data_IF_490466831867
#
_entry.id   IF_490466831867
#
_cell.length_a   1.000
_cell.length_b   1.000
_cell.length_c   1.000
_cell.angle_alpha   90.00
_cell.angle_beta   90.00
_cell.angle_gamma   90.00
#
_symmetry.space_group_name_H-M   'P 1'
#
loop_
_entity.id
_entity.type
_entity.pdbx_description
1 polymer ?
#
# COMPACT_ATOMS: atom_id res chain seq x y z
N UNK A 1 -5.70 33.77 -7.36
CA UNK A 1 -5.21 32.93 -6.61
C UNK A 1 -3.95 32.73 -6.66
N UNK A 2 -2.89 33.17 -5.92
CA UNK A 2 -1.82 33.52 -5.61
C UNK A 2 -1.20 31.87 -5.09
N UNK A 3 -0.52 31.21 -5.95
CA UNK A 3 0.33 30.22 -5.17
C UNK A 3 1.47 30.06 -4.94
N UNK A 4 1.85 30.89 -3.72
CA UNK A 4 2.72 30.98 -3.56
C UNK A 4 3.42 29.05 -3.43
N UNK A 5 4.32 28.81 -4.58
CA UNK A 5 5.06 27.92 -4.67
C UNK A 5 6.54 28.06 -3.82
N UNK A 6 6.49 27.05 -3.05
CA UNK A 6 8.28 27.23 -2.19
C UNK A 6 8.99 27.70 -3.46
N UNK A 7 10.17 28.33 -2.83
CA UNK A 7 11.21 28.91 -3.80
C UNK A 7 12.08 27.64 -4.04
N UNK A 8 12.03 26.74 -3.47
CA UNK A 8 12.91 25.33 -2.25
C UNK A 8 12.45 24.42 -3.31
N UNK A 9 10.76 24.24 -4.07
CA UNK A 9 10.11 23.67 -4.23
C UNK A 9 10.79 22.48 -5.95
N UNK A 10 11.67 23.31 -6.38
CA UNK A 10 12.21 23.29 -7.90
C UNK A 10 13.65 21.84 -7.31
N UNK A 11 14.39 22.93 -6.36
CA UNK A 11 15.39 22.35 -5.67
C UNK A 11 15.03 20.83 -4.97
N UNK A 12 14.29 20.87 -4.47
CA UNK A 12 13.34 19.77 -3.26
C UNK A 12 12.92 18.61 -4.65
N UNK A 13 12.82 19.11 -5.82
CA UNK A 13 12.55 18.07 -6.58
C UNK A 13 13.53 17.44 -7.41
N UNK A 14 15.12 18.41 -7.22
CA UNK A 14 15.60 17.56 -8.32
C UNK A 14 16.52 17.01 -7.37
N UNK A 15 16.88 17.66 -6.43
CA UNK A 15 17.15 16.56 -4.79
C UNK A 15 16.94 15.15 -4.82
N UNK A 16 15.18 15.13 -4.44
CA UNK A 16 14.43 14.03 -4.33
C UNK A 16 14.87 12.86 -6.20
N UNK A 17 15.04 13.26 -7.09
CA UNK A 17 14.86 12.47 -8.74
C UNK A 17 16.45 12.05 -8.20
N UNK A 18 17.64 13.29 -8.03
CA UNK A 18 18.62 11.95 -7.42
C UNK A 18 19.07 11.15 -6.73
N UNK A 19 17.99 11.45 -5.01
CA UNK A 19 18.20 10.52 -4.56
C UNK A 19 17.60 9.63 -4.98
N UNK A 20 16.86 9.21 -5.72
CA UNK A 20 16.38 7.96 -6.10
C UNK A 20 16.39 7.15 -7.53
N UNK A 21 17.23 7.98 -8.55
CA UNK A 21 17.58 7.71 -9.61
C UNK A 21 18.84 6.70 -9.16
N UNK A 22 19.45 6.89 -7.88
CA UNK A 22 20.75 5.91 -7.39
C UNK A 22 22.24 7.13 -8.34
N UNK A 23 21.77 8.66 -8.36
CA UNK A 23 22.69 9.21 -9.17
C UNK A 23 23.83 9.36 -8.54
N UNK A 24 24.89 9.77 -9.73
CA UNK A 24 26.24 10.20 -9.47
C UNK A 24 26.45 11.14 -7.90
N UNK A 25 27.08 10.69 -7.33
CA UNK A 25 27.68 11.05 -5.70
C UNK A 25 28.41 12.13 -5.79
N UNK A 26 28.69 12.88 -7.36
CA UNK A 26 30.29 13.32 -7.59
C UNK A 26 28.98 15.26 -7.55
N UNK A 27 27.43 14.99 -8.55
CA UNK A 27 26.40 16.89 -7.87
C UNK A 27 26.26 16.69 -6.80
N UNK A 28 26.49 15.77 -5.68
CA UNK A 28 25.74 15.63 -3.98
C UNK A 28 26.76 16.45 -3.90
N UNK A 29 27.80 17.29 -4.06
CA UNK A 29 28.19 18.54 -3.43
C UNK A 29 27.47 19.48 -2.37
N UNK A 30 26.27 20.29 -3.04
CA UNK A 30 25.84 21.55 -2.76
C UNK A 30 24.90 21.07 -1.88
N UNK A 31 23.93 19.77 -1.59
CA UNK A 31 22.77 19.64 -1.14
C UNK A 31 23.15 19.01 0.74
N UNK A 32 23.78 18.93 0.75
CA UNK A 32 24.24 18.35 2.43
C UNK A 32 24.72 18.99 3.19
N UNK A 33 23.82 19.31 4.41
CA UNK A 33 24.08 20.52 5.51
C UNK A 33 25.33 20.21 6.19
N UNK A 34 26.45 19.83 6.02
CA UNK A 34 27.75 19.44 6.81
C UNK A 34 28.83 18.68 5.59
N UNK A 35 29.50 19.29 5.38
CA UNK A 35 31.33 19.08 4.68
C UNK A 35 31.78 18.22 5.51
N UNK A 36 31.68 17.88 6.79
CA UNK A 36 32.46 16.77 7.56
C UNK A 36 31.72 15.38 7.40
N UNK A 37 30.22 15.30 6.51
CA UNK A 37 29.22 13.51 6.12
C UNK A 37 29.42 14.13 4.50
N UNK A 38 30.33 12.45 4.27
CA UNK A 38 30.76 12.53 2.76
C UNK A 38 29.05 12.14 1.60
N UNK A 39 29.27 12.90 0.83
CA UNK A 39 28.08 12.73 -0.01
C UNK A 39 27.56 11.66 -0.11
N UNK A 40 28.25 10.56 0.02
CA UNK A 40 28.14 8.83 -0.20
C UNK A 40 26.69 8.47 1.45
N UNK A 41 27.28 8.69 2.39
CA UNK A 41 27.03 8.70 3.78
C UNK A 41 25.53 9.30 3.88
N UNK A 42 25.22 10.78 3.37
CA UNK A 42 24.28 11.63 3.25
C UNK A 42 23.21 10.89 2.57
N UNK A 43 23.98 10.79 1.18
CA UNK A 43 22.94 9.63 0.45
C UNK A 43 21.98 8.68 1.11
N UNK A 44 22.88 7.86 1.65
CA UNK A 44 22.45 6.37 1.96
C UNK A 44 21.49 6.72 3.75
N UNK A 45 21.49 7.71 4.05
CA UNK A 45 20.50 8.44 5.10
C UNK A 45 19.72 8.79 4.55
N UNK A 46 19.51 9.65 3.45
CA UNK A 46 18.33 10.12 3.30
C UNK A 46 17.66 8.93 2.29
N UNK A 47 17.86 7.82 1.97
CA UNK A 47 17.37 6.41 0.89
C UNK A 47 16.78 5.93 2.26
N UNK A 48 17.82 6.11 3.15
CA UNK A 48 16.79 4.99 4.69
C UNK A 48 15.72 5.84 5.11
N UNK A 49 15.95 6.92 5.10
CA UNK A 49 14.74 7.43 5.77
C UNK A 49 13.56 7.48 4.64
N UNK A 50 13.56 7.78 3.59
CA UNK A 50 12.21 7.28 2.33
C UNK A 50 12.04 5.75 2.55
N UNK A 51 12.82 4.93 2.59
CA UNK A 51 12.13 3.43 2.78
C UNK A 51 11.68 3.10 4.23
N UNK A 52 12.05 4.14 5.26
CA UNK A 52 10.87 4.32 6.35
C UNK A 52 9.83 4.79 6.13
N UNK A 53 9.66 6.03 5.76
CA UNK A 53 8.62 7.06 5.62
C UNK A 53 7.18 6.19 4.79
N UNK A 54 7.80 5.42 3.30
CA UNK A 54 7.07 5.23 2.37
C UNK A 54 6.28 3.90 3.30
N UNK A 55 7.76 2.62 4.09
CA UNK A 55 7.43 1.82 4.55
C UNK A 55 5.75 2.16 5.97
N UNK A 56 6.14 3.52 6.60
CA UNK A 56 5.27 3.98 7.38
C UNK A 56 3.56 4.31 6.31
N UNK A 57 3.84 4.78 6.07
CA UNK A 57 2.69 5.42 5.22
C UNK A 57 2.29 4.16 4.33
N UNK A 58 2.76 3.34 3.66
CA UNK A 58 1.82 2.34 3.33
C UNK A 58 0.70 1.55 4.15
N UNK A 59 1.69 1.21 5.67
CA UNK A 59 0.86 0.88 6.76
C UNK A 59 -0.28 1.26 7.24
N UNK A 60 -0.62 2.86 6.78
CA UNK A 60 -1.66 3.64 7.03
C UNK A 60 -2.56 3.21 6.30
N UNK A 61 -1.81 3.36 4.67
CA UNK A 61 -2.92 2.90 3.79
C UNK A 61 -3.15 1.49 3.28
N UNK A 62 -2.84 0.51 4.31
CA UNK A 62 -3.00 -1.07 3.97
C UNK A 62 -2.85 -1.43 5.37
N UNK A 63 -3.98 -1.23 6.30
CA UNK A 63 -4.05 -1.81 7.98
C UNK A 63 -4.35 -3.29 8.05
N UNK A 64 -5.14 -4.14 7.24
CA UNK A 64 -5.84 -5.08 7.06
C UNK A 64 -4.76 -6.07 6.05
N UNK A 65 -4.37 -5.49 4.92
CA UNK A 65 -3.28 -6.56 4.65
C UNK A 65 -1.51 -6.74 5.41
N UNK A 66 -1.68 -5.09 5.97
CA UNK A 66 -0.57 -5.31 6.98
C UNK A 66 -0.52 -6.38 8.69
N UNK A 67 -1.66 -6.39 9.06
CA UNK A 67 -2.36 -7.37 10.40
C UNK A 67 -2.18 -8.86 9.32
N UNK A 68 -2.64 -8.97 8.50
CA UNK A 68 -2.45 -10.01 7.71
C UNK A 68 -1.50 -10.71 7.87
N UNK A 69 -0.59 -10.15 6.94
CA UNK A 69 0.63 -10.97 6.32
C UNK A 69 1.70 -11.09 8.10
N UNK A 70 1.78 -9.73 8.79
CA UNK A 70 2.03 -9.43 10.15
C UNK A 70 4.01 -8.54 9.32
N UNK A 71 4.27 -7.97 10.79
CA UNK A 71 5.36 -7.35 10.37
C UNK A 71 6.44 -7.52 9.88
N UNK A 72 7.15 -9.19 10.41
CA UNK A 72 8.02 -9.67 9.57
C UNK A 72 7.70 -9.53 7.74
N UNK A 73 7.06 -9.97 7.69
CA UNK A 73 6.70 -10.23 6.06
C UNK A 73 6.69 -8.91 5.39
N UNK A 74 5.95 -8.13 6.07
CA UNK A 74 5.69 -6.75 5.48
C UNK A 74 6.65 -5.76 5.39
N UNK A 75 7.93 -6.20 6.42
CA UNK A 75 9.46 -5.43 5.90
C UNK A 75 10.03 -5.64 4.79
N UNK A 76 10.07 -6.99 4.28
CA UNK A 76 10.50 -7.59 3.39
C UNK A 76 9.61 -7.31 2.11
N UNK A 77 9.04 -7.32 2.15
CA UNK A 77 7.42 -6.65 0.56
C UNK A 77 7.71 -5.48 0.54
N UNK A 78 8.21 -4.69 1.55
CA UNK A 78 7.76 -2.95 1.23
C UNK A 78 9.77 -2.95 0.38
N UNK A 79 10.53 -3.65 1.22
CA UNK A 79 11.62 -3.31 1.19
C UNK A 79 12.03 -4.03 -0.78
N UNK A 80 10.99 -5.27 -1.32
CA UNK A 80 11.19 -5.52 -2.60
C UNK A 80 10.28 -4.60 -2.97
N UNK A 81 9.26 -3.93 -3.05
CA UNK A 81 8.85 -2.84 -3.46
C UNK A 81 8.95 -1.70 -3.97
N UNK A 82 10.15 -1.00 -2.86
CA UNK A 82 10.93 0.13 -3.29
C UNK A 82 12.18 -0.25 -3.92
N UNK A 83 12.84 -1.37 -4.06
CA UNK A 83 13.30 -1.92 -4.76
C UNK A 83 13.01 -1.97 -6.41
N UNK A 84 12.10 -2.28 -6.47
CA UNK A 84 11.29 -2.91 -7.83
C UNK A 84 10.45 -1.22 -8.59
N UNK A 85 10.30 -0.12 -7.82
CA UNK A 85 9.91 0.67 -7.80
C UNK A 85 10.57 1.71 -7.81
N UNK A 86 11.67 2.16 -8.17
CA UNK A 86 12.75 3.15 -7.79
C UNK A 86 12.04 4.65 -8.10
N UNK A 87 11.93 5.44 -7.14
CA UNK A 87 11.42 6.54 -6.94
C UNK A 87 12.00 7.51 -8.12
N UNK A 88 10.79 7.80 -9.15
CA UNK A 88 10.69 8.69 -10.31
C UNK A 88 10.35 10.23 -9.56
N UNK A 89 9.41 10.07 -8.17
CA UNK A 89 9.19 11.07 -7.82
C UNK A 89 8.94 11.15 -6.02
N UNK A 90 8.63 11.86 -5.34
CA UNK A 90 9.11 11.55 -3.30
C UNK A 90 7.62 11.96 -3.12
N UNK A 91 6.82 11.23 -3.96
CA UNK A 91 5.13 10.71 -3.83
C UNK A 91 4.78 9.79 -3.36
N UNK A 92 4.22 9.90 -1.57
CA UNK A 92 3.79 8.54 -1.05
C UNK A 92 2.47 8.21 -1.74
N UNK A 93 1.68 8.93 -1.53
CA UNK A 93 -0.14 8.72 -2.58
C UNK A 93 0.19 7.96 -3.50
N UNK A 94 1.77 8.32 -4.64
CA UNK A 94 2.02 7.32 -5.68
C UNK A 94 2.26 5.82 -5.21
N UNK A 95 3.01 6.46 -4.53
CA UNK A 95 3.71 4.60 -3.78
C UNK A 95 2.27 3.50 -3.32
N UNK A 96 1.28 4.76 -2.24
CA UNK A 96 0.29 3.49 -2.00
C UNK A 96 -0.41 3.09 -3.11
N UNK A 97 -0.82 4.13 -4.47
CA UNK A 97 -2.12 3.73 -5.31
C UNK A 97 -1.00 2.52 -6.33
N UNK A 98 -0.06 2.57 -6.13
CA UNK A 98 0.69 1.13 -7.17
C UNK A 98 1.18 -0.23 -6.32
N UNK A 99 0.89 -0.34 -5.22
CA UNK A 99 1.30 -1.33 -4.35
C UNK A 99 0.43 -2.57 -4.56
N UNK A 100 -0.76 -2.12 -4.71
CA UNK A 100 -1.81 -3.51 -4.47
C UNK A 100 -1.21 -3.99 -5.86
N UNK A 101 -1.25 -3.55 -7.35
CA UNK A 101 -0.54 -3.60 -8.25
C UNK A 101 0.96 -4.88 -8.08
N UNK A 102 1.80 -4.02 -7.67
CA UNK A 102 2.67 -4.61 -7.26
C UNK A 102 2.97 -6.01 -6.24
N UNK A 103 1.75 -5.67 -5.68
CA UNK A 103 1.53 -7.25 -4.53
C UNK A 103 1.03 -8.26 -6.04
N UNK A 104 0.13 -8.34 -6.55
CA UNK A 104 -0.14 -9.10 -7.63
C UNK A 104 0.63 -9.60 -8.14
N UNK A 105 1.78 -8.46 -9.18
CA UNK A 105 2.64 -9.06 -10.10
C UNK A 105 3.91 -10.33 -8.77
N UNK A 106 3.89 -9.86 -7.75
CA UNK A 106 5.02 -10.40 -6.42
C UNK A 106 4.22 -11.93 -6.39
N UNK A 107 3.11 -11.79 -6.13
CA UNK A 107 2.46 -13.09 -5.93
C UNK A 107 2.95 -14.47 -6.65
N UNK A 108 2.31 -13.52 -8.21
CA UNK A 108 2.26 -14.42 -9.71
C UNK A 108 4.02 -14.82 -9.92
N UNK A 109 4.38 -14.59 -9.32
CA UNK A 109 5.98 -14.40 -9.43
C UNK A 109 6.42 -15.43 -7.91
N UNK A 110 5.72 -15.95 -6.93
CA UNK A 110 6.13 -16.45 -6.12
C UNK A 110 4.62 -17.47 -5.95
N UNK A 111 4.13 -18.31 -6.84
CA UNK A 111 2.71 -18.80 -7.13
C UNK A 111 2.47 -20.22 -5.53
N UNK A 112 3.95 -20.53 -5.23
CA UNK A 112 4.28 -21.42 -4.00
C UNK A 112 3.90 -20.23 -2.70
N UNK A 113 3.50 -19.55 -2.51
CA UNK A 113 2.98 -18.45 -1.37
C UNK A 113 2.27 -17.96 -1.63
N UNK A 114 1.49 -18.75 -1.23
CA UNK A 114 -0.56 -17.78 -1.25
C UNK A 114 -0.22 -16.93 -0.65
N UNK A 115 -0.17 -16.63 0.48
CA UNK A 115 0.06 -15.57 1.42
C UNK A 115 -0.23 -14.33 0.35
N UNK A 116 0.64 -14.10 -0.60
CA UNK A 116 1.08 -13.02 -1.62
C UNK A 116 -0.42 -12.54 -2.57
N UNK A 117 -1.25 -13.15 -3.02
CA UNK A 117 -2.32 -13.25 -3.60
C UNK A 117 -3.25 -12.77 -3.21
N UNK A 118 -3.63 -13.18 -1.19
CA UNK A 118 -4.85 -13.13 -0.60
C UNK A 118 -4.35 -11.77 -0.28
N UNK A 119 -2.75 -11.32 0.06
CA UNK A 119 -2.17 -9.77 0.68
C UNK A 119 -2.54 -8.88 -0.59
N UNK A 120 -2.77 -9.54 -1.71
CA UNK A 120 -2.75 -8.35 -2.99
C UNK A 120 -4.39 -7.85 -3.05
N UNK A 121 -4.92 -9.06 -2.80
CA UNK A 121 -6.44 -8.56 -2.89
C UNK A 121 -7.04 -7.59 -1.71
N UNK A 122 -6.45 -8.28 -0.56
CA UNK A 122 -6.57 -7.27 0.78
C UNK A 122 -6.12 -5.82 0.97
N UNK A 123 -4.86 -5.65 -0.06
CA UNK A 123 -4.58 -4.53 -0.22
C UNK A 123 -5.25 -3.60 -1.54
N UNK A 124 -6.29 -4.09 -2.00
CA UNK A 124 -6.64 -4.07 -3.12
C UNK A 124 -8.26 -2.86 -2.57
N UNK A 125 -8.93 -3.86 -1.45
CA UNK A 125 -10.12 -3.30 -0.46
C UNK A 125 -9.77 -2.30 0.35
N UNK A 126 -8.72 -2.23 1.18
CA UNK A 126 -7.74 -1.44 2.00
C UNK A 126 -7.67 -0.07 0.95
N UNK A 127 -7.01 -0.30 -0.08
CA UNK A 127 -6.86 0.76 -0.59
C UNK A 127 -8.20 1.92 -1.49
N UNK A 128 -9.25 1.03 -1.54
CA UNK A 128 -10.63 1.29 -1.68
C UNK A 128 -11.17 2.08 -0.70
N UNK A 129 -11.93 1.31 0.89
CA UNK A 129 -11.84 2.43 1.84
C UNK A 129 -10.88 3.07 2.09
N UNK A 130 -9.84 3.38 1.88
CA UNK A 130 -8.59 4.85 2.19
C UNK A 130 -8.78 5.89 1.09
N UNK A 131 -9.01 5.56 0.39
CA UNK A 131 -9.10 6.40 -1.04
C UNK A 131 -10.12 6.97 -1.82
N UNK A 132 -11.29 6.21 -1.30
CA UNK A 132 -12.80 6.91 -1.94
C UNK A 132 -13.06 8.07 -0.83
N UNK A 133 -13.62 9.05 -1.41
CA UNK A 133 -13.77 10.47 -1.39
C UNK A 133 -15.59 11.13 -2.06
N UNK A 134 -15.67 9.90 -3.23
CA UNK A 134 -17.03 10.48 -4.25
C UNK A 134 -18.07 9.41 -3.68
N UNK A 135 -18.86 9.93 -4.10
CA UNK A 135 -20.03 8.98 -4.18
C UNK A 135 -19.83 8.27 -5.77
N UNK A 136 -20.92 7.28 -5.56
CA UNK A 136 -20.72 6.25 -6.80
C UNK A 136 -19.45 5.96 -7.41
N UNK A 137 -18.20 5.73 -6.64
CA UNK A 137 -17.25 5.15 -6.52
C UNK A 137 -17.63 3.40 -6.39
N UNK A 138 -16.98 2.72 -7.41
CA UNK A 138 -17.11 1.30 -7.17
C UNK A 138 -15.65 0.65 -7.68
N UNK A 139 -15.86 -0.72 -7.11
CA UNK A 139 -14.97 -1.91 -7.26
C UNK A 139 -15.22 -2.95 -7.18
N UNK A 140 -14.81 -4.20 -8.48
CA UNK A 140 -15.50 -4.72 -8.09
C UNK A 140 -13.95 -5.82 -7.36
N UNK A 141 -15.00 -6.94 -6.70
CA UNK A 141 -14.09 -7.71 -5.93
C UNK A 141 -14.07 -8.99 -5.81
N UNK A 142 -13.20 -10.43 -5.39
CA UNK A 142 -14.20 -11.38 -4.42
C UNK A 142 -14.43 -11.48 -3.15
N UNK A 143 -15.92 -11.99 -3.26
CA UNK A 143 -16.25 -11.73 -1.71
C UNK A 143 -15.81 -12.50 -0.70
N UNK A 144 -15.39 -13.29 -0.70
CA UNK A 144 -13.91 -14.25 -0.45
C UNK A 144 -13.11 -13.24 0.60
N UNK A 145 -12.53 -12.51 -0.21
CA UNK A 145 -11.75 -11.56 -0.05
C UNK A 145 -12.26 -10.21 1.23
N UNK A 146 -13.07 -10.10 0.14
CA UNK A 146 -14.27 -8.80 1.26
C UNK A 146 -14.82 -9.35 2.58
N UNK A 147 -15.34 -10.74 2.67
CA UNK A 147 -15.13 -11.24 4.04
C UNK A 147 -14.31 -11.16 5.20
N UNK A 148 -12.93 -11.75 4.23
CA UNK A 148 -11.58 -12.22 4.74
C UNK A 148 -11.32 -10.39 5.73
N UNK A 149 -11.66 -9.51 4.52
CA UNK A 149 -11.22 -8.34 4.75
C UNK A 149 -12.27 -8.02 6.30
N UNK A 150 -13.19 -7.97 6.25
CA UNK A 150 -13.95 -7.50 7.66
C UNK A 150 -13.88 -8.47 8.63
N UNK A 151 -13.18 -9.21 8.39
CA UNK A 151 -13.17 -10.36 9.63
C UNK A 151 -12.02 -10.05 9.90
N UNK A 152 -10.78 -9.53 9.73
CA UNK A 152 -9.47 -8.96 10.09
C UNK A 152 -9.70 -7.60 10.80
N UNK A 153 -10.19 -6.86 9.67
CA UNK A 153 -10.73 -5.42 10.63
C UNK A 153 -11.14 -5.42 11.61
N UNK A 154 -12.55 -6.48 11.96
CA UNK A 154 -12.93 -6.00 13.28
C UNK A 154 -12.02 -6.88 14.44
N UNK A 155 -11.04 -8.04 13.97
CA UNK A 155 -9.71 -8.56 14.92
C UNK A 155 -9.10 -7.39 15.35
N UNK A 156 -8.74 -6.03 14.18
CA UNK A 156 -7.63 -5.61 14.39
C UNK A 156 -8.62 -4.66 15.94
N UNK A 157 -9.94 -4.21 15.00
CA UNK A 157 -10.56 -3.38 16.45
C UNK A 157 -10.59 -3.76 17.76
N UNK A 158 -10.71 -5.27 17.57
CA UNK A 158 -11.05 -5.94 19.24
C UNK A 158 -9.87 -6.31 20.23
N UNK A 159 -7.84 -5.82 19.30
CA UNK A 159 -6.66 -6.70 19.96
C UNK A 159 -5.98 -5.65 20.50
N UNK A 160 -6.00 -5.16 22.00
CA UNK A 160 -5.08 -4.84 22.92
C UNK A 160 -4.25 -3.98 22.27
N UNK A 161 -3.27 -5.86 22.31
CA UNK A 161 -1.88 -6.00 21.70
C UNK A 161 -1.62 -5.92 20.43
N UNK A 162 -0.78 -5.54 19.40
CA UNK A 162 -0.30 -6.01 18.03
C UNK A 162 0.27 -7.10 18.04
N UNK A 163 -0.45 -7.99 18.05
CA UNK A 163 0.07 -9.39 17.00
C UNK A 163 1.36 -8.73 15.70
N UNK A 164 2.30 -9.29 15.87
CA UNK A 164 3.54 -9.12 14.75
C UNK A 164 3.65 -9.45 13.68
N UNK A 165 2.92 -11.14 14.04
CA UNK A 165 3.28 -12.22 13.58
C UNK A 165 2.55 -12.79 11.94
N UNK A 166 1.46 -11.81 12.05
CA UNK A 166 0.64 -11.58 10.83
C UNK A 166 -0.71 -13.24 11.42
N UNK A 167 -1.95 -12.16 10.92
CA UNK A 167 -3.19 -13.09 11.20
C UNK A 167 -3.30 -14.21 10.49
N UNK A 168 -2.85 -14.86 9.47
CA UNK A 168 -2.91 -15.49 8.69
C UNK A 168 -2.58 -16.85 9.48
N UNK A 169 -1.66 -16.95 10.17
CA UNK A 169 -1.38 -17.91 10.87
C UNK A 169 -2.60 -18.53 12.34
N UNK A 170 -3.90 -18.12 11.95
CA UNK A 170 -4.81 -18.26 12.40
C UNK A 170 -5.47 -19.65 11.23
N UNK A 171 -5.61 -20.51 11.76
CA UNK A 171 -6.22 -21.73 10.84
C UNK A 171 -7.26 -21.33 10.24
N UNK A 172 -8.77 -20.37 10.75
CA UNK A 172 -9.74 -20.17 9.61
C UNK A 172 -9.30 -18.81 8.44
N UNK A 173 -7.99 -18.66 8.76
CA UNK A 173 -7.52 -17.24 8.20
C UNK A 173 -6.69 -17.90 7.04
N UNK A 174 -6.02 -18.96 7.22
CA UNK A 174 -5.06 -19.76 6.57
C UNK A 174 -5.23 -19.48 4.63
N UNK A 175 -3.96 -18.60 4.32
CA UNK A 175 -4.50 -18.27 2.79
C UNK A 175 -4.75 -19.52 1.26
N UNK A 176 -4.62 -20.93 1.99
CA UNK A 176 -4.75 -22.12 1.25
C UNK A 176 -6.85 -22.31 1.56
N UNK A 177 -7.04 -22.00 2.48
CA UNK A 177 -8.91 -21.68 2.06
C UNK A 177 -9.16 -20.89 1.04
N UNK A 178 -8.43 -19.86 0.70
CA UNK A 178 -9.36 -18.54 -0.72
C UNK A 178 -8.85 -19.46 -2.01
N UNK A 179 -8.23 -20.61 -2.25
CA UNK A 179 -7.83 -20.89 -3.55
C UNK A 179 -8.69 -21.97 -4.29
N UNK A 180 -9.47 -22.89 -3.41
CA UNK A 180 -10.70 -23.71 -4.06
C UNK A 180 -11.79 -23.31 -4.22
N UNK A 181 -12.63 -22.52 -3.39
CA UNK A 181 -13.88 -21.94 -3.49
C UNK A 181 -14.24 -21.60 -4.72
N UNK A 182 -15.75 -21.36 -5.04
CA UNK A 182 -15.36 -20.68 -6.06
C UNK A 182 -15.74 -19.24 -6.05
N UNK A 183 -15.32 -18.70 -7.17
CA UNK A 183 -15.58 -17.08 -7.05
C UNK A 183 -17.08 -16.54 -7.51
N UNK A 184 -17.36 -15.70 -6.09
CA UNK A 184 -18.44 -14.68 -6.23
C UNK A 184 -17.61 -13.21 -6.45
N UNK A 185 -18.37 -12.92 -7.76
CA UNK A 185 -17.43 -11.57 -7.64
C UNK A 185 -18.43 -10.45 -7.07
N UNK A 186 -18.64 -9.32 -6.15
CA UNK A 186 -19.30 -8.25 -5.75
C UNK A 186 -19.15 -6.90 -6.23
N UNK A 187 -19.69 -6.28 -6.00
CA UNK A 187 -19.55 -4.69 -6.36
C UNK A 187 -19.28 -3.67 -4.83
N UNK A 188 -18.39 -3.35 -4.81
CA UNK A 188 -18.45 -2.10 -3.56
C UNK A 188 -18.87 -0.94 -4.11
N UNK A 189 -19.61 -0.53 -3.96
CA UNK A 189 -19.76 0.97 -3.92
C UNK A 189 -20.14 2.13 -2.63
N UNK A 190 -19.49 3.16 -3.01
CA UNK A 190 -19.72 4.59 -1.78
C UNK A 190 -21.42 5.20 -2.21
N UNK A 191 -21.74 5.63 -1.19
CA UNK A 191 -23.00 6.55 -0.92
C UNK A 191 -22.45 7.44 0.53
N UNK A 192 -23.37 8.62 0.15
CA UNK A 192 -23.24 9.72 1.32
C UNK A 192 -24.82 9.25 2.32
N UNK A 193 -24.13 9.06 3.42
CA UNK A 193 -25.71 9.33 4.31
C UNK A 193 -24.91 10.22 5.37
N UNK A 194 -25.89 11.05 5.81
CA UNK A 194 -25.39 12.44 7.03
C UNK A 194 -24.40 12.89 7.05
N UNK A 195 -23.86 13.30 5.75
CA UNK A 195 -22.21 13.81 5.66
C UNK A 195 -21.18 13.00 5.80
N UNK A 196 -21.79 11.45 5.74
CA UNK A 196 -20.60 10.16 6.31
C UNK A 196 -20.60 9.65 4.66
N UNK A 197 -19.39 9.31 4.39
CA UNK A 197 -19.36 8.39 3.42
C UNK A 197 -19.20 6.95 3.91
N UNK A 198 -19.87 5.73 3.26
CA UNK A 198 -20.26 4.33 3.43
C UNK A 198 -20.19 3.56 2.19
N UNK A 199 -19.98 2.51 2.49
CA UNK A 199 -19.99 1.35 1.84
C UNK A 199 -21.10 0.26 1.85
N UNK A 200 -21.39 -0.12 0.55
CA UNK A 200 -22.49 -0.79 0.48
C UNK A 200 -22.16 -2.05 -0.72
N UNK A 201 -22.27 -3.42 -0.17
CA UNK A 201 -22.29 -4.27 -1.41
C UNK A 201 -23.20 -4.70 -2.11
N UNK A 202 -23.30 -4.75 -4.11
CA UNK A 202 -24.13 -4.21 -4.93
C UNK A 202 -23.72 -5.81 -5.68
N UNK A 203 -24.93 -6.41 -6.67
CA UNK A 203 -24.45 -7.45 -7.55
C UNK A 203 -23.47 -6.96 -8.83
N UNK A 204 -22.38 -7.54 -9.18
CA UNK A 204 -21.71 -6.81 -10.35
C UNK A 204 -22.34 -6.22 -11.52
N UNK A 205 -21.88 -5.20 -11.94
CA UNK A 205 -22.84 -4.65 -13.41
C UNK A 205 -23.20 -5.16 -14.32
N UNK A 206 -22.38 -6.70 -14.33
CA UNK A 206 -22.52 -7.65 -15.85
C UNK A 206 -23.92 -8.15 -15.47
N UNK A 207 -24.94 -8.01 -14.17
CA UNK A 207 -25.93 -9.17 -14.11
C UNK A 207 -26.60 -8.06 -13.85
N UNK A 208 -26.54 -6.68 -13.74
CA UNK A 208 -27.56 -4.96 -13.90
C UNK A 208 -28.23 -5.05 -15.18
N UNK A 209 -27.51 -5.14 -15.78
CA UNK A 209 -27.95 -5.33 -17.59
C UNK A 209 -28.77 -6.30 -18.40
N UNK A 210 -29.12 -6.73 -17.52
CA UNK A 210 -30.09 -7.96 -18.18
C UNK A 210 -31.73 -8.09 -17.43
#
# INVERSE_FOLDING_TARGET
MNTKVSPFAAEQMAMSAQIYSGGDTDKLCDWYCSSRIPPEVALGIYQQNLHVGVAQHLQTHYPVMHAYIGTPAYRIICAAYLKSSPPNQPLFTVYAAHFPGFLLGYGEQNPQQFIWSVAAQLAQIDFFHNNTSRENQRIDVDERYYQLWMRIRALIDSIEEQDTQGLYRITELHPEHYQQQKNKAITLVTFWENEELYFRVEPPESVLAK
#
